data_IF_996056528587
#
_entry.id   IF_996056528587
#
_cell.length_a   1.000
_cell.length_b   1.000
_cell.length_c   1.000
_cell.angle_alpha   90.00
_cell.angle_beta   90.00
_cell.angle_gamma   90.00
#
_symmetry.space_group_name_H-M   'P 1'
#
loop_
_entity.id
_entity.type
_entity.pdbx_description
1 polymer ?
#
# COMPACT_ATOMS: atom_id res chain seq x y z
N UNK A 1 -31.85 24.70 -23.49
CA UNK A 1 -31.65 23.67 -22.78
C UNK A 1 -30.31 23.33 -22.24
N UNK A 2 -29.41 23.98 -21.46
CA UNK A 2 -28.32 24.18 -20.69
C UNK A 2 -28.07 23.01 -19.94
N UNK A 3 -26.61 22.59 -20.83
CA UNK A 3 -25.78 20.82 -20.29
C UNK A 3 -25.75 21.74 -19.30
N UNK A 4 -26.03 21.12 -17.78
CA UNK A 4 -25.49 20.62 -16.75
C UNK A 4 -24.05 20.23 -16.79
N UNK A 5 -22.76 20.45 -16.82
CA UNK A 5 -21.59 20.33 -16.53
C UNK A 5 -21.64 19.18 -15.56
N UNK A 6 -21.49 17.86 -16.12
CA UNK A 6 -21.69 16.93 -14.98
C UNK A 6 -20.16 16.95 -14.43
N UNK A 7 -20.13 17.42 -13.17
CA UNK A 7 -19.02 17.50 -12.55
C UNK A 7 -18.49 15.86 -12.40
N UNK A 8 -17.15 15.80 -13.33
CA UNK A 8 -16.70 14.35 -12.84
C UNK A 8 -16.19 14.32 -11.38
N UNK A 9 -16.81 12.98 -11.32
CA UNK A 9 -16.58 12.61 -10.12
C UNK A 9 -15.42 11.86 -9.76
N UNK A 10 -14.69 12.46 -9.06
CA UNK A 10 -13.31 12.26 -8.49
C UNK A 10 -13.43 11.75 -7.28
N UNK A 11 -12.79 10.73 -6.90
CA UNK A 11 -12.40 9.42 -5.66
C UNK A 11 -11.78 10.42 -4.90
N UNK A 12 -12.16 10.66 -3.61
CA UNK A 12 -11.24 11.19 -3.11
C UNK A 12 -9.55 10.30 -2.69
N UNK A 13 -8.31 11.44 -2.36
CA UNK A 13 -7.46 10.17 -2.52
C UNK A 13 -6.38 10.17 -1.23
N UNK A 14 -6.19 9.92 -0.71
CA UNK A 14 -5.63 9.20 0.65
C UNK A 14 -4.81 10.64 1.25
N UNK A 15 -4.01 11.44 0.48
CA UNK A 15 -3.40 12.68 1.39
C UNK A 15 -4.28 13.69 1.34
N UNK A 16 -5.75 13.39 1.05
CA UNK A 16 -6.41 14.43 1.69
C UNK A 16 -7.02 14.09 3.01
N UNK A 17 -6.30 12.52 3.94
CA UNK A 17 -6.49 12.14 4.65
C UNK A 17 -5.67 13.02 5.90
N UNK A 18 -4.69 13.58 5.42
CA UNK A 18 -3.25 14.41 6.55
C UNK A 18 -3.34 15.97 5.74
N UNK A 19 -3.52 17.14 6.88
CA UNK A 19 -3.12 18.43 6.99
C UNK A 19 -1.33 18.77 6.46
N UNK A 20 -0.39 17.52 6.03
CA UNK A 20 0.85 17.70 6.08
C UNK A 20 0.86 17.45 4.52
N UNK A 21 1.68 18.70 4.19
CA UNK A 21 2.14 18.39 2.61
C UNK A 21 2.84 17.35 2.27
N UNK A 22 2.13 16.76 0.79
CA UNK A 22 2.56 16.08 0.16
C UNK A 22 4.21 15.76 -0.44
N UNK A 23 4.84 16.80 -0.34
CA UNK A 23 6.24 16.91 -0.25
C UNK A 23 7.05 16.57 1.06
N UNK A 24 6.40 16.35 1.95
CA UNK A 24 6.62 15.89 3.50
C UNK A 24 6.04 14.83 4.00
N UNK A 25 5.08 13.82 3.10
CA UNK A 25 4.69 12.77 3.31
C UNK A 25 5.52 11.61 2.32
N UNK A 26 5.52 10.20 3.02
CA UNK A 26 6.07 9.01 2.27
C UNK A 26 5.28 8.47 2.02
N UNK A 27 5.03 7.41 0.81
CA UNK A 27 4.05 6.59 0.10
C UNK A 27 4.46 5.67 -0.50
N UNK A 28 4.30 5.33 -1.17
CA UNK A 28 4.17 3.67 -1.38
C UNK A 28 5.65 3.88 -3.07
N UNK A 29 4.97 4.83 -3.04
CA UNK A 29 6.84 5.12 -4.46
C UNK A 29 7.80 5.50 -3.54
N UNK A 30 8.13 6.31 -2.39
CA UNK A 30 9.38 6.74 -2.23
C UNK A 30 9.92 6.38 -0.56
N UNK A 31 8.97 5.38 -0.13
CA UNK A 31 9.31 4.88 1.11
C UNK A 31 10.42 3.39 0.92
N UNK A 32 11.27 2.96 2.03
CA UNK A 32 11.83 2.19 1.79
C UNK A 32 11.12 0.70 2.18
N UNK A 33 10.21 0.99 3.63
CA UNK A 33 9.32 0.21 4.03
C UNK A 33 7.95 0.40 4.10
N UNK A 34 6.81 -0.38 4.07
CA UNK A 34 5.71 -0.48 3.82
C UNK A 34 5.01 -1.32 4.99
N UNK A 35 4.15 -1.27 6.10
CA UNK A 35 3.71 -1.85 7.07
C UNK A 35 2.36 -1.84 6.67
N UNK A 36 1.91 -2.80 6.24
CA UNK A 36 0.05 -2.73 5.67
C UNK A 36 -0.61 -3.60 7.42
N UNK A 37 -0.94 -2.60 8.17
CA UNK A 37 -1.99 -3.01 9.07
C UNK A 37 -3.02 -3.11 8.74
N UNK A 38 -3.79 -4.60 9.15
CA UNK A 38 -5.16 -5.12 8.32
C UNK A 38 -5.79 -5.22 9.89
N UNK A 39 -7.11 -4.31 10.30
CA UNK A 39 -7.83 -4.71 11.29
C UNK A 39 -9.48 -4.75 11.07
N UNK A 40 -10.09 -5.97 11.08
CA UNK A 40 -11.28 -6.20 11.49
C UNK A 40 -12.10 -5.52 12.48
N UNK A 41 -13.24 -4.61 11.87
CA UNK A 41 -14.18 -3.90 12.98
C UNK A 41 -15.28 -4.82 13.47
N UNK A 42 -15.70 -4.07 14.68
CA UNK A 42 -16.92 -5.17 15.26
C UNK A 42 -17.96 -4.29 14.60
N UNK A 43 -18.99 -4.92 13.93
CA UNK A 43 -20.07 -4.24 13.25
C UNK A 43 -20.64 -2.91 14.13
N UNK A 44 -20.91 -3.15 15.32
CA UNK A 44 -21.58 -2.58 16.46
C UNK A 44 -20.68 -1.07 16.40
N UNK A 45 -19.39 -0.98 16.32
CA UNK A 45 -18.50 0.09 16.29
C UNK A 45 -17.52 0.57 15.72
N UNK A 46 -18.41 0.36 14.27
CA UNK A 46 -17.91 0.90 13.05
C UNK A 46 -17.17 2.09 12.76
N UNK A 47 -18.46 3.03 13.01
CA UNK A 47 -18.17 4.40 12.98
C UNK A 47 -17.02 5.21 13.73
N UNK A 48 -17.06 4.40 14.95
CA UNK A 48 -16.13 4.93 15.75
C UNK A 48 -15.01 4.14 15.78
N UNK A 49 -14.34 2.83 15.00
CA UNK A 49 -13.24 2.17 14.45
C UNK A 49 -12.38 3.13 13.52
N UNK A 50 -13.55 3.47 12.58
CA UNK A 50 -12.84 4.20 11.29
C UNK A 50 -12.55 5.78 12.22
N UNK A 51 -13.22 6.11 13.00
CA UNK A 51 -12.94 7.76 13.32
C UNK A 51 -11.52 7.29 14.10
N UNK A 52 -11.28 6.77 15.22
CA UNK A 52 -10.14 6.33 15.26
C UNK A 52 -9.00 6.04 14.58
N UNK A 53 -8.87 5.09 13.57
CA UNK A 53 -8.42 4.92 12.11
C UNK A 53 -7.91 6.11 11.95
N UNK A 54 -8.74 7.35 11.55
CA UNK A 54 -8.25 8.72 11.16
C UNK A 54 -7.35 9.27 12.02
N UNK A 55 -8.02 9.44 13.49
CA UNK A 55 -7.24 10.08 14.40
C UNK A 55 -5.75 9.56 14.17
N UNK A 56 -5.42 8.54 14.38
CA UNK A 56 -4.61 7.82 14.59
C UNK A 56 -3.53 8.07 13.53
N UNK A 57 -3.82 7.97 12.15
CA UNK A 57 -3.97 8.18 10.99
C UNK A 57 -2.69 9.57 11.25
N UNK A 58 -3.83 10.50 11.20
CA UNK A 58 -3.70 12.03 11.38
C UNK A 58 -2.56 12.51 12.30
N UNK A 59 -2.31 12.02 13.37
CA UNK A 59 -1.28 12.22 14.86
C UNK A 59 -0.12 11.51 14.22
N UNK A 60 0.03 10.19 13.74
CA UNK A 60 1.46 9.74 13.23
C UNK A 60 2.02 10.73 12.32
N UNK A 61 1.01 11.28 10.80
CA UNK A 61 1.50 11.78 10.07
C UNK A 61 2.43 12.91 10.47
N UNK A 62 1.29 13.91 11.71
CA UNK A 62 1.95 15.40 11.77
C UNK A 62 3.11 15.18 13.04
N UNK A 63 3.23 13.79 13.80
CA UNK A 63 4.35 14.27 14.92
C UNK A 63 5.99 13.52 14.65
N UNK A 64 4.95 12.29 13.45
CA UNK A 64 6.38 12.22 12.93
C UNK A 64 6.90 12.34 11.51
N UNK A 65 6.54 13.69 10.94
CA UNK A 65 6.59 13.93 9.90
C UNK A 65 7.99 13.72 9.11
N UNK A 66 8.53 13.05 8.08
CA UNK A 66 9.99 12.63 8.22
C UNK A 66 10.17 11.29 7.75
N UNK A 67 9.58 10.70 9.09
CA UNK A 67 9.63 9.32 9.85
C UNK A 67 8.92 8.28 8.93
N UNK A 68 7.49 8.84 9.15
CA UNK A 68 6.42 7.79 8.72
C UNK A 68 5.62 8.14 8.06
N UNK A 69 4.54 7.93 7.34
CA UNK A 69 3.25 8.30 6.80
C UNK A 69 2.08 7.65 6.62
N UNK A 70 1.33 7.35 7.03
CA UNK A 70 -0.11 6.61 7.51
C UNK A 70 -0.81 7.31 6.91
N UNK A 71 -1.76 5.82 6.12
CA UNK A 71 -3.27 6.30 5.23
C UNK A 71 -3.75 4.93 5.67
N UNK A 72 -5.03 5.69 5.44
CA UNK A 72 -6.46 4.32 6.06
C UNK A 72 -7.13 4.12 4.52
N UNK A 73 -7.22 2.45 4.66
CA UNK A 73 -8.13 1.95 3.54
C UNK A 73 -8.93 1.50 3.55
N UNK A 74 -9.95 1.57 3.04
CA UNK A 74 -11.18 -0.19 2.82
C UNK A 74 -10.75 -1.18 1.79
N UNK A 75 -10.96 -1.85 2.46
CA UNK A 75 -11.76 -3.45 1.13
C UNK A 75 -12.93 -2.51 0.22
N UNK A 76 -12.77 -2.03 -1.12
CA UNK A 76 -13.55 -1.81 -1.94
C UNK A 76 -14.66 -2.67 -2.25
N UNK A 77 -14.34 -3.78 -2.81
CA UNK A 77 -15.03 -5.08 -2.51
C UNK A 77 -14.24 -6.50 -1.84
N UNK A 78 -14.82 -6.94 -1.15
CA UNK A 78 -14.44 -7.77 -0.10
C UNK A 78 -14.97 -7.83 1.03
N UNK A 79 -13.94 -7.95 2.25
CA UNK A 79 -14.59 -7.81 3.86
C UNK A 79 -15.05 -6.52 4.41
N UNK A 80 -16.24 -6.82 4.75
CA UNK A 80 -16.96 -5.52 4.78
C UNK A 80 -16.18 -4.93 6.16
N UNK A 81 -15.95 -3.87 6.89
CA UNK A 81 -15.64 -3.04 8.13
C UNK A 81 -13.90 -3.38 8.40
N UNK A 82 -13.29 -4.16 7.42
CA UNK A 82 -11.94 -4.08 7.29
C UNK A 82 -11.22 -3.18 7.08
N UNK A 83 -10.61 -2.31 7.85
CA UNK A 83 -9.32 -1.34 7.25
C UNK A 83 -8.24 -1.82 7.38
N UNK A 84 -7.52 -1.28 6.43
CA UNK A 84 -5.65 -1.17 5.92
C UNK A 84 -5.12 0.16 6.32
N UNK A 85 -4.32 0.07 7.47
CA UNK A 85 -3.59 1.31 7.46
C UNK A 85 -1.84 0.87 6.64
N UNK A 86 -1.77 1.88 5.98
CA UNK A 86 -0.45 1.57 4.76
C UNK A 86 0.51 2.53 5.45
N UNK A 87 1.22 1.81 6.54
CA UNK A 87 2.53 2.91 7.44
C UNK A 87 3.72 2.27 6.21
N UNK A 88 3.70 3.87 5.55
CA UNK A 88 5.27 4.08 4.88
C UNK A 88 6.35 4.61 6.08
N UNK A 89 7.65 4.23 5.77
CA UNK A 89 8.50 4.20 6.14
C UNK A 89 9.78 4.32 5.44
N UNK A 90 10.57 5.36 5.92
CA UNK A 90 12.05 5.47 5.53
C UNK A 90 12.80 4.23 5.15
N UNK A 91 13.02 3.43 6.43
CA UNK A 91 13.71 2.11 6.64
C UNK A 91 13.29 1.43 8.02
N UNK A 92 13.56 0.53 7.73
CA UNK A 92 13.46 -0.79 9.22
C UNK A 92 13.95 0.18 10.89
N UNK A 93 15.26 0.78 10.39
CA UNK A 93 15.53 1.92 11.82
C UNK A 93 14.35 2.74 11.73
N UNK A 94 13.70 3.65 11.07
CA UNK A 94 12.49 4.45 11.19
C UNK A 94 11.48 3.44 12.13
N UNK A 95 11.56 1.86 12.02
CA UNK A 95 10.48 2.06 13.10
C UNK A 95 10.78 1.36 14.68
N UNK A 96 12.18 1.59 15.13
CA UNK A 96 12.58 1.61 15.84
C UNK A 96 12.26 2.99 16.50
N UNK A 97 12.04 3.97 16.23
CA UNK A 97 11.50 5.33 16.84
C UNK A 97 10.02 4.84 16.96
N UNK A 98 9.15 4.31 15.78
CA UNK A 98 7.62 4.06 15.90
C UNK A 98 7.67 2.99 17.40
N UNK A 99 8.26 2.45 17.80
CA UNK A 99 8.05 1.35 18.91
C UNK A 99 8.68 2.29 20.42
N UNK A 100 9.48 2.95 20.07
CA UNK A 100 10.23 4.03 21.64
C UNK A 100 8.54 4.74 21.61
N UNK A 101 7.94 5.10 20.85
CA UNK A 101 6.37 6.29 21.03
C UNK A 101 5.70 5.89 22.13
N UNK A 102 5.31 4.06 22.22
CA UNK A 102 4.39 3.64 23.20
C UNK A 102 5.09 4.00 24.95
N UNK A 103 6.22 4.37 25.16
CA UNK A 103 6.84 4.41 26.07
C UNK A 103 6.86 5.61 26.15
N UNK A 104 6.90 6.87 25.38
CA UNK A 104 7.88 8.04 25.91
C UNK A 104 6.42 9.46 24.77
N UNK A 105 5.68 8.66 24.48
CA UNK A 105 4.82 9.74 23.33
C UNK A 105 3.23 9.73 24.42
N UNK A 106 3.03 10.80 24.91
CA UNK A 106 1.45 11.02 25.88
C UNK A 106 0.92 11.24 25.19
N UNK A 107 0.78 12.07 23.96
CA UNK A 107 -0.38 11.93 22.48
C UNK A 107 -0.92 10.74 21.97
N UNK A 108 0.44 10.05 21.81
CA UNK A 108 -0.19 8.77 21.07
C UNK A 108 -0.90 8.06 22.18
N UNK A 109 -0.61 7.79 23.45
CA UNK A 109 -1.23 7.12 24.25
C UNK A 109 -2.78 8.13 24.34
N UNK A 110 -2.67 9.34 24.49
CA UNK A 110 -4.31 10.12 24.64
C UNK A 110 -5.18 9.67 23.30
N UNK A 111 -4.04 9.53 21.87
CA UNK A 111 -5.55 8.68 20.80
C UNK A 111 -5.46 7.43 20.77
N UNK A 112 -5.00 6.74 21.39
CA UNK A 112 -5.33 5.18 21.80
C UNK A 112 -5.94 4.64 23.00
N UNK A 113 -5.94 5.62 24.25
CA UNK A 113 -6.85 4.65 25.42
C UNK A 113 -7.53 6.15 25.23
N UNK A 114 -7.59 6.77 24.71
CA UNK A 114 -9.55 7.53 24.56
C UNK A 114 -10.49 6.71 25.02
N UNK A 115 -11.45 7.29 25.49
CA UNK A 115 -12.72 6.37 25.49
C UNK A 115 -13.55 6.80 24.33
N UNK A 116 -14.02 6.46 23.54
CA UNK A 116 -14.35 6.23 21.70
C UNK A 116 -15.88 5.67 22.27
N UNK A 117 -16.14 4.97 22.76
CA UNK A 117 -17.60 4.35 22.69
C UNK A 117 -18.83 4.94 23.78
N UNK A 118 -19.55 5.42 23.86
CA UNK A 118 -20.23 6.14 24.75
C UNK A 118 -20.69 4.79 25.97
N UNK A 119 -20.95 5.36 27.31
CA UNK A 119 -21.30 4.31 28.71
C UNK A 119 -22.22 3.41 28.26
N UNK A 120 -23.09 4.37 27.65
CA UNK A 120 -24.60 3.35 27.52
C UNK A 120 -24.83 2.19 26.68
N UNK A 121 -22.92 2.06 25.47
CA UNK A 121 -22.94 1.22 24.90
C UNK A 121 -21.68 0.79 25.51
N UNK A 122 -22.11 0.31 27.16
CA UNK A 122 -20.59 -0.40 27.94
C UNK A 122 -19.92 0.51 27.94
N UNK A 123 -18.87 1.52 27.16
CA UNK A 123 -18.02 2.33 27.06
C UNK A 123 -16.43 1.50 26.91
N UNK A 124 -15.74 1.60 26.60
CA UNK A 124 -14.58 1.40 25.66
C UNK A 124 -13.39 2.04 24.91
N UNK A 125 -11.85 1.88 24.79
CA UNK A 125 -11.58 2.48 23.84
C UNK A 125 -10.97 2.05 22.84
N UNK A 126 -10.28 1.40 21.67
CA UNK A 126 -9.46 1.17 20.31
C UNK A 126 -9.97 -0.18 20.73
N UNK A 127 -9.71 -1.24 21.58
CA UNK A 127 -9.20 -2.65 21.59
C UNK A 127 -10.98 -2.79 21.54
N UNK A 128 -11.89 -2.54 22.54
CA UNK A 128 -13.56 -2.82 21.94
C UNK A 128 -13.79 -3.22 20.39
N UNK A 129 -13.16 -2.03 19.84
CA UNK A 129 -13.88 -1.65 18.33
C UNK A 129 -13.69 -2.60 17.39
N UNK A 130 -12.28 -3.35 17.65
CA UNK A 130 -11.43 -4.44 16.92
C UNK A 130 -12.05 -5.72 17.16
N UNK A 131 -12.40 -7.17 16.34
CA UNK A 131 -11.92 -8.32 16.33
C UNK A 131 -10.61 -8.77 17.31
N UNK A 132 -11.20 -9.66 18.20
CA UNK A 132 -9.75 -10.08 19.17
C UNK A 132 -9.21 -11.00 18.13
N UNK A 133 -7.72 -10.81 18.37
CA UNK A 133 -7.04 -11.63 17.05
C UNK A 133 -7.23 -11.03 15.59
N UNK A 134 -8.10 -10.14 15.64
CA UNK A 134 -8.38 -9.29 14.23
C UNK A 134 -7.15 -8.27 13.63
N UNK A 135 -6.25 -7.87 14.28
CA UNK A 135 -5.13 -7.00 13.75
C UNK A 135 -4.05 -8.27 13.55
N UNK A 136 -3.72 -7.81 12.11
CA UNK A 136 -2.18 -8.43 11.47
C UNK A 136 -1.71 -7.24 10.92
N UNK A 137 -0.39 -7.53 10.64
CA UNK A 137 0.50 -6.73 10.04
C UNK A 137 1.71 -7.47 8.72
N UNK A 138 1.90 -7.23 7.55
CA UNK A 138 2.64 -7.77 6.98
C UNK A 138 3.65 -6.55 6.19
N UNK A 139 4.95 -6.78 6.89
CA UNK A 139 6.05 -5.90 6.37
C UNK A 139 6.34 -6.32 4.79
N UNK A 140 6.48 -5.15 4.26
CA UNK A 140 6.53 -5.40 2.36
C UNK A 140 7.95 -4.24 2.68
N UNK A 141 9.30 -4.79 1.65
CA UNK A 141 9.97 -4.10 1.09
C UNK A 141 9.87 -3.96 -0.67
N UNK A 142 10.48 -2.84 -1.29
CA UNK A 142 11.00 -3.02 -2.49
C UNK A 142 11.50 -3.91 -2.84
N UNK A 143 10.92 -4.85 -4.35
CA UNK A 143 11.85 -5.28 -4.77
C UNK A 143 13.07 -4.57 -5.90
N UNK A 144 13.81 -5.26 -5.44
CA UNK A 144 15.43 -4.28 -6.22
C UNK A 144 15.93 -5.38 -7.11
N UNK A 145 17.01 -5.04 -7.97
CA UNK A 145 17.79 -5.76 -8.95
C UNK A 145 18.59 -6.80 -8.04
N UNK A 146 19.21 -7.75 -7.64
CA UNK A 146 20.06 -8.11 -6.76
C UNK A 146 19.55 -8.62 -4.92
N UNK A 147 18.38 -8.27 -4.95
CA UNK A 147 17.61 -9.12 -3.92
C UNK A 147 17.36 -10.69 -4.02
N UNK A 148 17.66 -11.19 -3.30
CA UNK A 148 16.75 -12.49 -3.35
C UNK A 148 17.49 -13.61 -4.56
N UNK A 149 18.87 -13.25 -5.13
CA UNK A 149 19.24 -14.35 -5.92
C UNK A 149 18.92 -13.64 -7.40
N UNK A 150 18.44 -12.86 -8.18
CA UNK A 150 17.96 -11.78 -8.72
C UNK A 150 19.03 -11.19 -9.68
N UNK A 151 20.21 -10.88 -9.15
CA UNK A 151 21.76 -10.31 -9.65
C UNK A 151 22.84 -11.64 -9.64
N UNK A 152 23.84 -11.16 -10.89
CA UNK A 152 24.85 -11.98 -11.18
C UNK A 152 25.92 -11.63 -10.58
N UNK A 153 25.91 -10.52 -10.23
CA UNK A 153 27.02 -9.75 -9.42
C UNK A 153 26.95 -8.70 -8.04
N UNK A 154 27.56 -8.58 -7.26
CA UNK A 154 27.15 -7.79 -6.05
C UNK A 154 26.52 -6.78 -6.37
N UNK A 155 25.36 -6.39 -5.74
CA UNK A 155 24.28 -5.63 -5.89
C UNK A 155 25.50 -3.82 -5.74
N UNK A 156 25.07 -2.79 -6.26
CA UNK A 156 25.42 -1.47 -6.15
C UNK A 156 24.90 -0.80 -4.67
N UNK A 157 23.73 -1.10 -4.44
CA UNK A 157 23.32 -1.31 -2.88
C UNK A 157 23.79 -1.39 -2.14
N UNK A 158 24.88 -2.39 -1.81
CA UNK A 158 25.43 -2.93 -0.31
C UNK A 158 26.34 -1.62 0.06
N UNK A 159 26.05 -1.39 0.81
CA UNK A 159 26.96 -0.38 1.55
C UNK A 159 27.68 -0.87 2.71
N UNK A 160 28.39 -0.56 2.83
CA UNK A 160 29.18 -0.94 4.15
C UNK A 160 29.65 0.81 5.10
N UNK A 161 29.00 0.83 6.25
CA UNK A 161 29.22 2.11 6.91
C UNK A 161 30.97 1.35 7.59
N UNK A 162 31.93 2.41 7.81
CA UNK A 162 32.95 2.72 8.10
C UNK A 162 33.44 1.14 8.71
N UNK A 163 33.71 0.59 7.38
CA UNK A 163 34.32 -1.11 7.68
C UNK A 163 33.68 -2.18 8.87
N UNK A 164 32.06 -1.89 9.02
CA UNK A 164 31.35 -3.14 9.41
C UNK A 164 30.66 -3.84 8.84
N UNK A 165 29.94 -4.90 9.08
CA UNK A 165 29.61 -5.57 8.43
C UNK A 165 27.93 -4.50 6.64
N UNK A 166 28.22 -5.51 5.67
CA UNK A 166 27.60 -4.39 4.63
C UNK A 166 25.95 -4.46 4.89
N UNK A 167 25.68 -3.36 4.79
CA UNK A 167 23.79 -3.33 4.61
C UNK A 167 23.52 -3.26 2.95
N UNK A 168 22.07 -3.48 3.21
CA UNK A 168 21.62 -3.52 1.87
C UNK A 168 20.72 -1.94 2.11
N UNK A 169 21.09 -1.25 1.55
CA UNK A 169 19.92 -0.17 1.13
C UNK A 169 19.39 0.07 0.21
N UNK A 170 18.12 -0.69 0.80
CA UNK A 170 16.94 -0.97 -0.46
C UNK A 170 16.43 0.27 -0.73
N UNK A 171 16.63 0.59 -2.22
CA UNK A 171 15.92 1.57 -2.78
C UNK A 171 14.38 1.64 -3.26
N UNK A 172 14.11 2.46 -2.93
CA UNK A 172 12.78 2.95 -3.10
C UNK A 172 11.91 2.65 -4.69
N UNK A 173 10.71 2.69 -4.29
CA UNK A 173 9.83 1.50 -5.34
C UNK A 173 9.91 2.81 -6.78
N UNK A 174 10.44 3.70 -6.52
CA UNK A 174 10.09 4.88 -7.46
C UNK A 174 11.26 4.43 -8.48
N UNK A 175 12.43 3.37 -8.20
CA UNK A 175 13.43 3.39 -9.13
C UNK A 175 13.16 2.33 -10.14
N UNK A 176 11.88 1.62 -9.85
CA UNK A 176 11.20 0.81 -10.99
C UNK A 176 10.47 0.65 -12.00
N UNK A 177 10.17 2.39 -12.30
CA UNK A 177 9.60 3.07 -13.51
C UNK A 177 10.24 4.13 -13.83
N UNK A 178 10.19 4.38 -14.70
CA UNK A 178 10.57 5.48 -16.04
C UNK A 178 9.46 6.25 -16.44
N UNK A 179 8.22 6.44 -15.69
CA UNK A 179 6.85 7.64 -16.22
C UNK A 179 7.41 8.55 -15.53
N UNK A 180 7.40 9.52 -16.25
CA UNK A 180 7.34 11.27 -15.58
C UNK A 180 6.57 11.01 -14.09
N UNK A 181 7.11 12.30 -13.03
CA UNK A 181 6.75 12.49 -11.91
C UNK A 181 5.56 12.44 -11.72
N UNK A 182 4.78 13.64 -13.17
CA UNK A 182 3.29 13.81 -12.96
C UNK A 182 2.38 12.86 -13.11
N UNK A 183 3.18 11.84 -14.14
CA UNK A 183 2.02 10.88 -14.36
C UNK A 183 1.90 9.34 -13.73
N UNK A 184 3.54 9.24 -12.24
CA UNK A 184 3.23 8.57 -10.75
C UNK A 184 2.27 8.26 -10.28
N UNK A 185 1.67 7.12 -10.47
CA UNK A 185 0.62 7.12 -9.36
C UNK A 185 1.23 6.34 -7.73
N UNK A 186 0.61 6.50 -6.66
CA UNK A 186 1.51 6.11 -5.79
C UNK A 186 -0.01 5.85 -4.31
N UNK A 187 0.45 5.47 -3.43
CA UNK A 187 -0.77 4.99 -2.19
C UNK A 187 -1.30 6.92 -1.91
N UNK A 188 -0.66 7.51 -1.79
CA UNK A 188 -1.25 8.71 -1.50
C UNK A 188 -2.28 9.27 -2.55
N UNK A 189 -1.39 9.29 -3.65
CA UNK A 189 -2.66 10.26 -4.73
C UNK A 189 -3.23 9.26 -5.71
N UNK A 190 -3.34 8.25 -5.71
CA UNK A 190 -4.22 7.17 -6.51
C UNK A 190 -5.87 7.19 -5.90
N UNK A 191 -6.72 6.91 -6.73
CA UNK A 191 -7.94 6.73 -6.85
C UNK A 191 -8.23 5.66 -5.68
N UNK A 192 -7.61 4.06 -6.01
CA UNK A 192 -7.83 2.93 -5.51
C UNK A 192 -6.27 2.37 -5.77
N UNK A 193 -5.83 1.71 -4.56
CA UNK A 193 -4.98 0.64 -4.82
C UNK A 193 -5.52 -0.90 -4.80
N UNK A 194 -5.07 -1.47 -6.07
CA UNK A 194 -5.24 -2.62 -6.48
C UNK A 194 -4.21 -3.70 -5.89
N UNK A 195 -3.87 -4.27 -4.70
CA UNK A 195 -3.07 -5.11 -3.87
C UNK A 195 -3.07 -6.53 -4.33
N UNK A 196 -2.40 -6.99 -5.61
CA UNK A 196 -2.10 -8.61 -5.99
C UNK A 196 -0.83 -8.79 -5.08
N UNK A 197 -1.45 -10.06 -4.78
CA UNK A 197 -0.11 -10.75 -3.25
C UNK A 197 -0.36 -12.38 -4.94
N UNK A 198 0.78 -13.03 -4.84
CA UNK A 198 1.01 -14.64 -5.05
C UNK A 198 2.55 -15.00 -4.63
N UNK A 199 2.16 -16.53 -4.30
CA UNK A 199 3.24 -16.90 -4.09
C UNK A 199 3.79 -18.06 -5.18
N UNK A 200 5.55 -17.30 -5.02
CA UNK A 200 6.11 -18.59 -6.30
C UNK A 200 6.00 -19.63 -5.72
N UNK A 201 6.73 -20.75 -6.49
CA UNK A 201 7.33 -21.88 -6.08
C UNK A 201 8.61 -21.49 -5.69
N UNK A 202 9.54 -22.01 -4.73
CA UNK A 202 10.87 -22.39 -4.70
C UNK A 202 11.61 -22.33 -5.48
N UNK A 203 11.18 -23.46 -6.37
CA UNK A 203 12.33 -23.58 -7.75
C UNK A 203 12.06 -23.05 -8.69
N UNK A 204 10.96 -22.13 -8.97
CA UNK A 204 11.27 -21.36 -9.96
C UNK A 204 11.06 -19.81 -9.44
N UNK A 205 11.89 -19.59 -8.20
CA UNK A 205 11.56 -18.19 -7.66
C UNK A 205 12.52 -17.03 -8.20
N UNK A 206 13.43 -17.10 -9.14
CA UNK A 206 14.18 -16.30 -9.44
C UNK A 206 13.70 -16.00 -10.96
N UNK A 207 12.96 -16.89 -11.54
CA UNK A 207 12.11 -16.81 -12.81
C UNK A 207 10.66 -16.29 -12.67
N UNK A 208 10.12 -16.48 -11.09
CA UNK A 208 9.03 -15.86 -10.89
C UNK A 208 9.18 -14.15 -10.36
N UNK A 209 10.76 -13.60 -9.96
CA UNK A 209 10.82 -12.67 -9.07
C UNK A 209 11.03 -11.69 -11.05
N UNK A 210 11.70 -12.26 -11.85
CA UNK A 210 12.02 -11.62 -13.04
C UNK A 210 10.83 -11.63 -13.94
N UNK A 211 10.03 -12.18 -13.88
CA UNK A 211 8.86 -12.32 -14.58
C UNK A 211 8.05 -11.16 -13.83
N UNK A 212 7.65 -11.05 -12.46
CA UNK A 212 6.88 -9.98 -11.70
C UNK A 212 7.66 -8.63 -12.31
N UNK A 213 8.43 -8.69 -12.47
CA UNK A 213 9.62 -7.55 -12.25
C UNK A 213 9.17 -6.92 -14.02
N UNK A 214 9.20 -8.09 -14.88
CA UNK A 214 8.83 -7.72 -16.56
C UNK A 214 7.68 -7.10 -16.59
N UNK A 215 6.55 -7.37 -15.86
CA UNK A 215 4.86 -7.42 -15.58
C UNK A 215 5.17 -6.20 -15.47
N UNK A 216 5.74 -5.63 -14.38
CA UNK A 216 5.38 -3.90 -13.56
C UNK A 216 6.10 -3.29 -14.86
N UNK A 217 7.24 -3.32 -15.22
CA UNK A 217 8.06 -2.14 -16.62
C UNK A 217 7.11 -2.26 -17.85
N UNK A 218 6.35 -3.40 -18.15
CA UNK A 218 5.62 -3.44 -19.25
C UNK A 218 4.53 -2.54 -18.80
N UNK A 219 3.75 -2.53 -17.39
CA UNK A 219 2.84 -1.97 -17.35
C UNK A 219 2.99 -0.20 -17.62
N UNK A 220 3.97 -0.44 -16.65
CA UNK A 220 4.64 0.78 -16.52
C UNK A 220 4.88 1.86 -17.94
N UNK A 221 5.34 1.14 -18.23
CA UNK A 221 6.04 1.42 -20.05
C UNK A 221 4.84 2.50 -20.81
N UNK A 222 3.36 1.42 -20.31
CA UNK A 222 2.01 1.95 -21.02
C UNK A 222 1.24 2.56 -20.60
N UNK A 223 1.24 2.76 -19.33
CA UNK A 223 0.02 3.31 -18.52
C UNK A 223 0.23 4.45 -17.77
N UNK A 224 0.90 5.13 -17.92
CA UNK A 224 1.47 6.56 -17.56
C UNK A 224 0.27 7.85 -17.26
N UNK A 225 0.23 7.99 -16.02
CA UNK A 225 -1.28 8.91 -15.95
C UNK A 225 -2.48 7.76 -15.34
N UNK A 226 -2.58 7.08 -15.51
CA UNK A 226 -3.55 5.64 -15.57
C UNK A 226 -3.51 4.94 -14.51
N UNK A 227 -2.57 4.18 -14.29
CA UNK A 227 -1.69 3.34 -13.56
C UNK A 227 -0.69 3.49 -13.26
N UNK A 228 0.06 2.99 -12.11
CA UNK A 228 1.35 3.00 -11.77
C UNK A 228 2.01 1.61 -11.00
N UNK A 229 2.45 0.60 -11.55
CA UNK A 229 2.45 -0.39 -10.40
C UNK A 229 4.06 -0.59 -9.63
N UNK A 230 3.68 -0.92 -8.38
CA UNK A 230 5.15 -1.51 -7.82
C UNK A 230 5.47 -2.63 -7.48
N UNK A 231 6.53 -3.34 -6.84
CA UNK A 231 6.76 -4.59 -6.73
C UNK A 231 7.37 -4.80 -5.10
N UNK A 232 6.64 -5.24 -4.46
CA UNK A 232 7.32 -5.80 -3.27
C UNK A 232 7.45 -7.16 -2.94
N UNK A 233 8.34 -7.19 -1.89
CA UNK A 233 8.35 -8.53 -0.83
C UNK A 233 7.98 -8.64 0.39
N UNK A 234 7.45 -9.48 1.18
CA UNK A 234 7.94 -9.92 2.72
C UNK A 234 9.09 -10.04 3.01
N UNK A 235 9.50 -8.89 4.11
CA UNK A 235 10.86 -8.82 4.58
C UNK A 235 10.57 -10.04 5.92
N UNK A 236 9.45 -9.81 6.92
CA UNK A 236 8.99 -11.18 7.31
C UNK A 236 7.85 -11.53 6.99
N UNK A 237 7.63 -13.44 6.74
CA UNK A 237 6.46 -13.74 6.73
C UNK A 237 7.02 -14.95 5.61
N UNK A 238 6.23 -15.38 5.05
CA UNK A 238 6.36 -16.42 3.67
C UNK A 238 7.30 -15.44 2.45
N UNK A 239 8.70 -16.42 2.65
CA UNK A 239 9.90 -16.36 1.71
C UNK A 239 8.77 -16.64 0.38
N UNK A 240 9.28 -15.95 -0.77
CA UNK A 240 9.05 -16.17 -2.25
C UNK A 240 7.66 -15.54 -2.01
N UNK A 241 6.72 -14.68 -1.63
CA UNK A 241 5.40 -14.29 -1.96
C UNK A 241 5.50 -12.55 -2.30
N UNK A 242 5.25 -12.76 -3.72
CA UNK A 242 5.77 -11.37 -3.82
C UNK A 242 3.97 -10.53 -3.73
N UNK A 243 4.11 -8.97 -3.92
CA UNK A 243 3.33 -8.17 -3.58
C UNK A 243 3.45 -7.46 -4.94
N UNK A 244 2.17 -6.60 -5.37
CA UNK A 244 1.67 -5.76 -6.74
C UNK A 244 0.96 -5.05 -5.67
N UNK A 245 1.42 -3.49 -6.17
CA UNK A 245 1.03 -2.04 -5.60
C UNK A 245 -0.03 -1.76 -7.16
N UNK A 246 -0.83 -2.02 -7.38
CA UNK A 246 -1.13 -1.59 -8.60
C UNK A 246 -2.12 -0.13 -8.28
N UNK A 247 -1.78 0.84 -8.93
CA UNK A 247 -2.21 2.03 -8.17
C UNK A 247 -3.43 3.00 -9.37
N UNK A 248 -4.54 2.98 -9.26
CA UNK A 248 -5.22 3.36 -10.60
C UNK A 248 -5.51 4.82 -10.08
N UNK A 249 -5.91 5.47 -10.99
CA UNK A 249 -6.35 6.57 -11.08
C UNK A 249 -7.82 6.92 -10.64
N UNK A 250 -8.82 5.63 -11.18
CA UNK A 250 -10.20 5.14 -10.69
C UNK A 250 -10.36 3.79 -10.72
N UNK A 251 -11.18 3.60 -10.45
CA UNK A 251 -11.91 2.33 -10.51
C UNK A 251 -11.78 1.89 -11.71
N UNK A 252 -12.59 2.62 -12.92
CA UNK A 252 -13.06 2.17 -14.28
C UNK A 252 -11.50 1.91 -15.12
N UNK A 253 -10.18 2.69 -14.18
CA UNK A 253 -8.86 2.31 -15.06
C UNK A 253 -8.50 0.43 -14.96
N UNK A 254 -9.81 0.08 -14.40
CA UNK A 254 -8.68 -1.36 -14.19
C UNK A 254 -9.22 -2.38 -16.11
N UNK A 255 -10.12 -1.49 -16.71
CA UNK A 255 -10.75 -2.36 -17.74
C UNK A 255 -9.40 -2.14 -18.80
N UNK A 256 -8.58 -0.90 -18.40
CA UNK A 256 -7.52 -0.64 -19.54
C UNK A 256 -6.48 -1.89 -18.76
N UNK A 257 -6.19 -2.19 -17.74
CA UNK A 257 -5.18 -3.77 -17.53
C UNK A 257 -5.77 -4.46 -17.98
N UNK A 258 -6.90 -4.83 -18.09
CA UNK A 258 -7.88 -5.93 -18.92
C UNK A 258 -7.49 -6.25 -20.31
N UNK A 259 -7.69 -5.02 -20.84
CA UNK A 259 -7.47 -4.60 -22.11
C UNK A 259 -6.06 -4.82 -22.80
N UNK A 260 -4.69 -4.16 -21.51
CA UNK A 260 -3.39 -4.65 -21.95
C UNK A 260 -3.10 -6.44 -21.84
N UNK A 261 -4.02 -6.77 -21.32
CA UNK A 261 -3.72 -8.16 -20.93
C UNK A 261 -4.15 -9.27 -22.16
N UNK A 262 -5.49 -8.41 -22.69
CA UNK A 262 -6.17 -8.90 -23.90
C UNK A 262 -5.58 -8.93 -25.18
N UNK A 263 -4.71 -7.66 -25.57
CA UNK A 263 -3.90 -8.58 -27.11
C UNK A 263 -3.33 -6.97 -27.42
N UNK A 264 -3.14 -5.55 -26.71
CA UNK A 264 -2.73 -4.53 -27.31
C UNK A 264 -1.33 -4.09 -27.13
N UNK A 265 -0.64 -4.03 -25.87
CA UNK A 265 0.69 -3.72 -25.94
C UNK A 265 1.96 -5.20 -26.14
N UNK A 266 2.53 -5.27 -27.02
CA UNK A 266 3.61 -6.25 -27.33
C UNK A 266 4.62 -6.61 -26.38
N UNK A 267 4.79 -5.67 -25.44
CA UNK A 267 5.70 -5.90 -23.99
C UNK A 267 4.81 -7.04 -23.27
N UNK A 268 3.75 -6.13 -23.08
CA UNK A 268 2.84 -7.04 -22.05
C UNK A 268 2.39 -8.68 -22.25
N UNK A 269 2.30 -8.68 -23.97
CA UNK A 269 2.04 -9.44 -24.89
C UNK A 269 3.18 -11.18 -24.45
N UNK A 270 4.46 -10.21 -24.71
CA UNK A 270 5.82 -11.02 -24.70
C UNK A 270 6.11 -11.55 -23.18
N UNK A 271 5.49 -10.64 -21.87
CA UNK A 271 5.46 -11.11 -20.70
C UNK A 271 5.11 -12.24 -20.23
N UNK A 272 3.83 -12.53 -20.64
CA UNK A 272 2.33 -13.52 -20.87
C UNK A 272 2.67 -14.57 -21.12
N UNK A 273 3.73 -14.98 -22.86
CA UNK A 273 3.79 -15.65 -23.77
C UNK A 273 5.54 -16.38 -23.76
N UNK A 274 6.13 -15.51 -23.48
CA UNK A 274 7.58 -15.81 -23.01
C UNK A 274 7.51 -16.99 -21.93
N UNK A 275 8.38 -18.40 -22.08
CA UNK A 275 8.69 -19.52 -21.84
C UNK A 275 9.93 -19.09 -20.75
N UNK A 276 8.91 -18.72 -19.27
CA UNK A 276 9.98 -18.01 -17.96
C UNK A 276 10.93 -19.31 -17.34
N UNK A 277 10.60 -20.57 -17.79
CA UNK A 277 11.61 -21.67 -16.82
C UNK A 277 12.65 -22.17 -17.94
N UNK A 278 13.29 -22.30 -17.66
CA UNK A 278 14.17 -23.15 -18.87
C UNK A 278 13.69 -24.59 -18.98
N UNK A 279 14.39 -25.03 -20.00
CA UNK A 279 13.93 -26.38 -20.90
C UNK A 279 14.47 -27.62 -19.32
N UNK A 280 16.02 -27.30 -19.09
CA UNK A 280 16.11 -28.30 -17.91
C UNK A 280 15.81 -28.22 -16.68
N UNK A 281 14.74 -27.39 -16.16
CA UNK A 281 14.00 -27.17 -15.04
C UNK A 281 12.28 -27.28 -15.70
N UNK A 282 12.50 -28.44 -16.63
CA UNK A 282 10.87 -28.88 -17.24
C UNK A 282 9.99 -27.60 -18.26
N UNK A 283 10.69 -26.65 -18.66
CA UNK A 283 10.26 -25.81 -19.51
C UNK A 283 9.04 -25.08 -18.99
N UNK A 284 8.29 -24.09 -19.67
CA UNK A 284 6.72 -23.19 -19.63
C UNK A 284 6.58 -22.38 -19.34
N UNK A 285 5.48 -21.88 -19.02
CA UNK A 285 5.28 -20.24 -18.88
C UNK A 285 4.83 -19.84 -17.48
N UNK A 286 4.56 -18.67 -17.28
CA UNK A 286 4.83 -18.22 -16.07
C UNK A 286 3.69 -18.79 -14.80
N UNK A 287 2.62 -19.45 -15.51
CA UNK A 287 1.31 -20.06 -14.71
C UNK A 287 2.04 -21.12 -13.76
N UNK A 288 2.80 -21.73 -14.18
CA UNK A 288 3.94 -22.78 -13.59
C UNK A 288 4.28 -22.50 -12.12
N UNK A 289 5.27 -21.12 -12.53
CA UNK A 289 5.93 -20.67 -11.18
C UNK A 289 5.14 -20.45 -10.02
N UNK A 290 4.19 -19.96 -9.56
CA UNK A 290 3.31 -19.48 -8.88
C UNK A 290 2.78 -21.26 -8.16
N UNK A 291 2.19 -20.63 -7.42
CA UNK A 291 1.57 -22.03 -6.11
C UNK A 291 -0.10 -21.41 -6.65
N UNK A 292 -0.70 -23.08 -6.96
CA UNK A 292 -1.87 -23.06 -7.16
C UNK A 292 -3.28 -22.11 -6.11
N UNK A 293 -3.52 -21.13 -7.12
CA UNK A 293 -4.49 -20.13 -5.89
C UNK A 293 -3.78 -19.38 -5.09
N UNK A 294 -2.56 -19.32 -5.12
CA UNK A 294 -2.27 -18.09 -4.50
C UNK A 294 -2.17 -16.76 -5.19
N UNK A 295 -2.32 -16.72 -6.18
CA UNK A 295 -2.48 -15.23 -7.20
C UNK A 295 -4.15 -14.55 -6.64
N UNK A 296 -4.24 -13.83 -5.85
CA UNK A 296 -5.52 -12.93 -5.30
C UNK A 296 -5.27 -11.56 -5.30
N UNK A 297 -6.35 -10.80 -5.73
CA UNK A 297 -6.46 -9.31 -5.81
C UNK A 297 -7.38 -8.71 -4.93
N UNK A 298 -7.06 -7.18 -3.89
CA UNK A 298 -7.73 -7.44 -3.30
C UNK A 298 -7.76 -5.56 -3.94
N UNK A 299 -8.62 -4.59 -3.79
CA UNK A 299 -8.74 -3.50 -4.27
C UNK A 299 -9.19 -2.75 -2.75
N UNK A 300 -8.58 -1.57 -2.43
CA UNK A 300 -8.50 -0.62 -1.51
C UNK A 300 -8.88 0.69 -1.86
N UNK A 301 -9.93 1.46 -1.51
CA UNK A 301 -10.14 2.85 -1.46
C UNK A 301 -9.57 3.33 -0.17
N UNK A 302 -9.41 4.59 -0.81
CA UNK A 302 -8.66 5.34 0.70
C UNK A 302 -10.40 5.88 1.42
N UNK A 303 -9.86 5.95 2.79
CA UNK A 303 -11.00 6.19 3.84
C UNK A 303 -10.91 7.48 3.15
N UNK A 304 -12.47 8.28 3.24
CA UNK A 304 -12.56 9.62 3.54
C UNK A 304 -13.46 10.08 4.55
N UNK A 305 -13.95 11.18 4.79
CA UNK A 305 -15.11 12.16 5.38
C UNK A 305 -16.31 11.62 4.52
N UNK A 306 -17.65 11.62 5.30
CA UNK A 306 -19.06 10.78 4.40
C UNK A 306 -18.76 9.39 4.50
N UNK A 307 -17.91 8.83 4.01
CA UNK A 307 -17.79 6.99 3.64
C UNK A 307 -18.89 6.96 5.17
N UNK A 308 -19.88 6.16 4.05
CA UNK A 308 -20.51 4.83 5.04
C UNK A 308 -21.10 5.41 6.51
N UNK A 309 -21.54 6.42 6.06
CA UNK A 309 -22.23 7.21 7.59
C UNK A 309 -21.74 7.92 8.59
N UNK A 310 -19.92 7.70 8.12
CA UNK A 310 -19.46 8.55 9.53
C UNK A 310 -19.81 9.90 9.65
N UNK A 311 -19.86 10.65 11.09
CA UNK A 311 -19.88 11.79 11.40
C UNK A 311 -19.28 12.59 9.93
N UNK A 312 -20.11 13.81 9.37
CA UNK A 312 -19.17 14.24 8.52
C UNK A 312 -18.28 15.29 9.12
N UNK A 313 -17.00 15.59 9.13
CA UNK A 313 -16.30 16.27 9.44
C UNK A 313 -17.20 17.50 10.65
N UNK A 314 -16.27 18.06 11.50
CA UNK A 314 -16.69 19.21 12.54
C UNK A 314 -16.36 20.27 11.48
N UNK A 315 -17.05 20.67 10.41
CA UNK A 315 -16.78 22.00 9.89
C UNK A 315 -16.72 22.94 10.78
N UNK A 316 -15.69 23.85 11.16
CA UNK A 316 -15.70 24.51 12.43
C UNK A 316 -17.08 25.34 12.39
N UNK A 317 -17.35 25.79 13.53
CA UNK A 317 -18.22 26.52 14.09
C UNK A 317 -17.99 28.05 13.37
N UNK A 318 -19.08 28.48 13.23
CA UNK A 318 -19.23 29.69 12.69
C UNK A 318 -18.68 30.81 13.68
N UNK A 319 -17.63 31.92 14.01
CA UNK A 319 -17.55 32.11 14.70
C UNK A 319 -18.71 33.40 15.18
N UNK A 320 -19.30 33.31 16.26
CA UNK A 320 -20.40 33.96 16.93
C UNK A 320 -19.82 35.24 16.87
N UNK A 321 -20.50 35.95 15.90
CA UNK A 321 -19.58 37.47 16.27
C UNK A 321 -21.17 38.22 17.38
N UNK A 322 -20.39 37.92 18.52
CA UNK A 322 -20.56 38.78 19.88
C UNK A 322 -20.04 40.14 19.50
#
# INVERSE_FOLDING_TARGET
>A
MAATSNSEFVLPVAQLQTSVPAADTLNSANSGVIVERTGQLRAEFRSEGRQFARDLSEYLNRQYVGIASTFVYEETFGTKDTLHWLLHMRSLEAYEHLVQMGSTDEGWREVMFRNRIPQERGGGSWDRMFLDGGLKETVLIPQSFGMYGTADSEPETLVSPDGGMEWLAVPTAQHQTSQKPDEVLHSANCGIVMHRTGELKYEFRSEGREFARALTDSWNSSLGGLATIFLYEEAFGLSDRIHWFIHLKQVSTYYNLMGLRARTDPKAREAFTKEWIPKEKGGGGWERMFVQGSLKDMALTPQHWGMYATKASPAGEPADQG
#
